data_IF_590518364460
#
_entry.id   IF_590518364460
#
_cell.length_a   1.000
_cell.length_b   1.000
_cell.length_c   1.000
_cell.angle_alpha   90.00
_cell.angle_beta   90.00
_cell.angle_gamma   90.00
#
_symmetry.space_group_name_H-M   'P 1'
#
loop_
_entity.id
_entity.type
_entity.pdbx_description
1 polymer ?
#
# COMPACT_ATOMS: atom_id res chain seq x y z
N UNK A 1 7.76 9.50 30.38
CA UNK A 1 7.35 8.84 29.15
C UNK A 1 5.85 9.43 28.39
N UNK A 2 5.15 8.91 27.42
CA UNK A 2 4.31 8.72 27.12
C UNK A 2 4.21 7.42 26.63
N UNK A 3 2.27 7.19 26.25
CA UNK A 3 2.22 6.08 25.70
C UNK A 3 2.28 6.04 23.89
N UNK A 4 2.02 4.87 23.22
CA UNK A 4 2.56 5.13 21.64
C UNK A 4 1.22 5.67 21.01
N UNK A 5 0.22 5.54 21.52
CA UNK A 5 -0.69 6.25 20.87
C UNK A 5 -0.68 7.61 21.14
N UNK A 6 -0.29 8.23 22.49
CA UNK A 6 -0.41 10.30 22.60
C UNK A 6 0.74 10.49 21.81
N UNK A 7 2.00 9.25 22.03
CA UNK A 7 3.18 9.99 20.75
C UNK A 7 3.28 9.97 19.01
N UNK A 8 2.30 8.98 18.96
CA UNK A 8 1.79 9.04 17.31
C UNK A 8 0.77 10.43 17.18
N UNK A 9 -0.06 10.57 18.01
CA UNK A 9 -1.00 11.68 18.04
C UNK A 9 -0.32 13.22 18.24
N UNK A 10 0.75 13.15 19.23
CA UNK A 10 1.33 14.16 18.79
C UNK A 10 2.36 13.86 17.53
N UNK A 11 2.77 13.38 16.96
CA UNK A 11 3.67 13.42 16.12
C UNK A 11 2.56 13.69 15.10
N UNK A 12 1.55 13.13 14.96
CA UNK A 12 0.94 13.33 13.30
C UNK A 12 0.19 14.99 13.71
N UNK A 13 0.46 15.71 14.53
CA UNK A 13 0.19 16.81 14.49
C UNK A 13 1.15 17.79 13.79
N UNK A 14 2.39 17.46 13.80
CA UNK A 14 3.51 17.83 12.92
C UNK A 14 3.80 17.79 11.26
N UNK A 15 2.98 17.31 10.85
CA UNK A 15 2.79 16.98 9.26
C UNK A 15 1.60 17.13 8.82
N UNK A 16 1.53 17.54 7.23
CA UNK A 16 -0.09 17.45 6.74
C UNK A 16 0.39 16.83 5.16
N UNK A 17 -0.78 16.46 5.01
CA UNK A 17 -1.52 15.85 3.75
C UNK A 17 -0.70 16.76 2.84
N UNK A 18 0.60 16.25 2.05
CA UNK A 18 1.40 16.98 0.85
C UNK A 18 0.30 17.39 -0.84
N UNK A 19 0.67 17.97 -1.28
CA UNK A 19 -0.15 18.60 -2.17
C UNK A 19 -0.18 17.53 -3.32
N UNK A 20 -0.85 17.71 -4.56
CA UNK A 20 -1.28 16.41 -5.46
C UNK A 20 -0.59 17.06 -6.33
N UNK A 21 -0.35 16.22 -7.89
CA UNK A 21 0.21 16.19 -9.07
C UNK A 21 -0.03 15.38 -9.41
N UNK A 22 -0.52 15.67 -11.20
CA UNK A 22 -0.87 14.79 -12.34
C UNK A 22 0.28 14.21 -13.00
N UNK A 23 0.18 12.62 -12.60
CA UNK A 23 1.41 11.73 -13.47
C UNK A 23 0.65 10.97 -14.50
N UNK A 24 1.15 10.71 -15.39
CA UNK A 24 0.89 9.96 -16.63
C UNK A 24 0.52 8.32 -15.98
N UNK A 25 -0.53 7.78 -16.48
CA UNK A 25 -0.84 6.48 -16.04
C UNK A 25 0.21 5.31 -15.82
N UNK A 26 1.27 5.48 -16.52
CA UNK A 26 2.62 4.55 -16.80
C UNK A 26 3.08 4.91 -15.22
N UNK A 27 3.67 5.94 -14.82
CA UNK A 27 4.00 6.48 -13.86
C UNK A 27 3.54 6.69 -12.03
N UNK A 28 1.93 5.93 -12.38
CA UNK A 28 1.45 5.52 -11.54
C UNK A 28 1.04 4.73 -10.50
N UNK A 29 1.92 3.93 -10.92
CA UNK A 29 2.36 3.08 -9.63
C UNK A 29 2.81 2.73 -8.55
N UNK A 30 2.37 2.31 -7.70
CA UNK A 30 2.47 2.78 -5.99
C UNK A 30 2.31 4.00 -5.51
N UNK A 31 1.04 4.84 -6.41
CA UNK A 31 0.76 6.49 -5.99
C UNK A 31 -0.19 6.28 -5.26
N UNK A 32 -0.80 7.01 -4.40
CA UNK A 32 -1.46 7.52 -3.78
C UNK A 32 -2.65 8.62 -4.84
N UNK A 33 -3.72 8.10 -4.40
CA UNK A 33 -4.82 8.98 -5.01
C UNK A 33 -5.28 10.15 -4.55
N UNK A 34 -5.33 11.80 -5.19
CA UNK A 34 -5.90 12.47 -4.09
C UNK A 34 -7.02 12.73 -4.78
N UNK A 35 -7.67 12.53 -5.17
CA UNK A 35 -9.18 12.42 -5.50
C UNK A 35 -9.87 11.52 -5.74
N UNK A 36 -11.04 10.69 -5.76
CA UNK A 36 -11.50 9.86 -6.61
C UNK A 36 -12.16 9.63 -7.66
N UNK A 37 -11.65 8.85 -8.50
CA UNK A 37 -11.41 8.21 -9.63
C UNK A 37 -13.42 8.01 -10.41
N UNK A 38 -13.64 8.55 -11.23
CA UNK A 38 -15.03 8.78 -11.64
C UNK A 38 -14.99 8.18 -13.19
N UNK A 39 -16.01 7.27 -13.76
CA UNK A 39 -15.93 6.61 -15.18
C UNK A 39 -16.63 7.73 -15.68
N UNK A 40 -15.73 7.87 -17.01
CA UNK A 40 -16.49 9.05 -18.40
C UNK A 40 -17.48 8.85 -18.99
N UNK A 41 -17.59 6.91 -18.89
CA UNK A 41 -18.38 6.19 -19.98
C UNK A 41 -18.70 5.04 -18.95
N UNK A 42 -19.39 4.38 -19.65
CA UNK A 42 -20.23 2.83 -19.49
C UNK A 42 -18.82 1.96 -19.71
N UNK A 43 -18.58 0.82 -18.92
CA UNK A 43 -17.65 -0.34 -19.50
C UNK A 43 -18.04 -1.64 -19.09
N UNK A 44 -18.61 -2.41 -20.60
CA UNK A 44 -18.17 -2.03 -21.72
C UNK A 44 -19.68 -0.92 -22.10
N UNK A 45 -19.60 -0.41 -23.40
CA UNK A 45 -20.15 1.10 -23.46
C UNK A 45 -21.33 0.48 -24.17
N UNK A 46 -21.61 -0.72 -24.84
CA UNK A 46 -22.51 -1.54 -25.43
C UNK A 46 -22.86 -2.93 -24.63
N UNK A 47 -24.08 -3.49 -25.66
CA UNK A 47 -24.50 -4.99 -24.69
C UNK A 47 -23.28 -5.63 -25.25
N UNK A 48 -22.49 -6.61 -25.26
CA UNK A 48 -21.83 -6.99 -25.57
C UNK A 48 -21.86 -8.81 -25.80
N UNK A 49 -21.51 -9.76 -26.78
CA UNK A 49 -21.54 -11.21 -26.14
C UNK A 49 -20.56 -11.74 -25.39
N UNK A 50 -21.16 -12.79 -24.62
CA UNK A 50 -19.98 -13.52 -23.46
C UNK A 50 -19.64 -14.44 -24.00
N UNK A 51 -20.01 -14.97 -25.30
CA UNK A 51 -18.94 -16.20 -26.10
C UNK A 51 -19.33 -16.22 -27.82
N UNK A 52 -18.57 -16.57 -28.26
CA UNK A 52 -18.71 -17.30 -29.77
C UNK A 52 -19.60 -17.78 -29.85
N UNK A 53 -20.50 -16.67 -31.30
CA UNK A 53 -21.65 -17.71 -31.31
C UNK A 53 -22.35 -17.11 -32.50
N UNK A 54 -23.68 -16.87 -32.21
CA UNK A 54 -24.36 -16.53 -33.41
C UNK A 54 -26.03 -15.81 -32.48
N UNK A 55 -25.70 -14.23 -32.90
CA UNK A 55 -26.80 -13.31 -32.18
C UNK A 55 -28.12 -13.22 -33.32
N UNK A 56 -28.84 -13.16 -32.68
CA UNK A 56 -30.49 -13.19 -33.28
C UNK A 56 -31.31 -12.63 -32.23
N UNK A 57 -32.63 -12.26 -32.67
CA UNK A 57 -33.76 -11.79 -31.74
C UNK A 57 -34.61 -13.22 -31.32
N UNK A 58 -34.22 -13.54 -29.41
CA UNK A 58 -34.87 -14.56 -29.40
C UNK A 58 -36.35 -15.38 -29.25
N UNK A 59 -36.66 -16.23 -29.87
CA UNK A 59 -37.65 -16.88 -30.54
C UNK A 59 -38.26 -17.63 -28.90
N UNK A 60 -39.78 -17.95 -28.66
CA UNK A 60 -40.34 -18.88 -28.32
C UNK A 60 -40.20 -19.73 -28.19
N UNK A 61 -39.97 -20.50 -29.55
CA UNK A 61 -39.41 -21.55 -29.93
C UNK A 61 -38.44 -21.97 -30.96
N UNK A 62 -37.92 -22.64 -31.11
CA UNK A 62 -36.96 -23.04 -32.44
C UNK A 62 -37.20 -22.97 -33.91
N UNK A 63 -36.59 -22.22 -34.47
CA UNK A 63 -36.34 -21.60 -35.57
C UNK A 63 -35.01 -21.58 -36.41
N UNK A 64 -35.46 -21.39 -37.71
CA UNK A 64 -34.32 -21.29 -38.87
C UNK A 64 -33.78 -19.75 -38.56
N UNK A 65 -32.53 -19.28 -38.97
CA UNK A 65 -32.59 -17.45 -39.05
C UNK A 65 -31.09 -17.70 -40.39
N UNK A 66 -31.47 -16.82 -41.34
CA UNK A 66 -30.72 -16.35 -42.23
C UNK A 66 -29.29 -15.41 -41.38
N UNK A 67 -27.83 -15.96 -41.68
CA UNK A 67 -27.01 -15.48 -41.44
C UNK A 67 -26.92 -14.52 -42.50
N UNK A 68 -26.60 -13.15 -41.77
CA UNK A 68 -26.47 -11.72 -42.60
C UNK A 68 -24.91 -11.27 -42.60
N UNK A 69 -24.08 -11.63 -41.55
CA UNK A 69 -23.26 -10.45 -41.52
C UNK A 69 -22.78 -11.11 -40.09
N UNK A 70 -21.55 -10.67 -39.70
CA UNK A 70 -20.87 -11.14 -38.80
C UNK A 70 -20.61 -9.49 -37.81
N UNK A 71 -20.42 -9.99 -36.41
CA UNK A 71 -20.31 -8.41 -35.36
C UNK A 71 -18.51 -9.29 -34.63
N UNK A 72 -17.95 -8.66 -35.09
CA UNK A 72 -16.47 -8.85 -34.55
C UNK A 72 -16.08 -7.96 -33.52
N UNK A 73 -15.22 -8.33 -32.26
CA UNK A 73 -14.37 -7.14 -31.34
C UNK A 73 -13.84 -6.53 -32.61
N UNK A 74 -14.25 -4.61 -32.29
CA UNK A 74 -13.23 -3.94 -32.83
C UNK A 74 -14.18 -3.58 -34.17
N UNK A 75 -14.99 -4.34 -34.51
CA UNK A 75 -16.03 -4.33 -36.05
C UNK A 75 -17.15 -5.10 -35.95
N UNK A 76 -18.26 -4.02 -35.64
CA UNK A 76 -19.41 -4.19 -35.23
C UNK A 76 -20.35 -4.37 -36.40
N UNK A 77 -21.03 -5.23 -36.49
CA UNK A 77 -22.09 -5.21 -37.12
C UNK A 77 -23.40 -3.85 -37.21
N UNK A 78 -23.30 -2.74 -37.75
CA UNK A 78 -24.09 -1.40 -37.74
C UNK A 78 -25.33 -1.71 -38.45
N UNK A 79 -25.89 -2.77 -38.95
CA UNK A 79 -27.35 -3.04 -39.44
C UNK A 79 -27.83 -3.31 -38.36
N UNK A 80 -29.60 -3.35 -38.61
CA UNK A 80 -30.41 -3.91 -37.24
C UNK A 80 -30.97 -5.06 -38.13
N UNK A 81 -30.95 -5.75 -37.65
CA UNK A 81 -31.54 -7.68 -37.72
C UNK A 81 -32.94 -7.23 -37.95
N UNK A 82 -33.31 -7.92 -39.24
CA UNK A 82 -34.83 -8.22 -39.43
C UNK A 82 -35.30 -9.68 -38.71
N UNK A 83 -36.32 -9.60 -38.37
CA UNK A 83 -37.16 -11.20 -38.31
C UNK A 83 -36.23 -12.29 -39.01
N UNK A 84 -35.90 -13.38 -38.35
CA UNK A 84 -35.37 -14.54 -38.94
C UNK A 84 -34.26 -14.42 -39.51
N UNK A 85 -33.04 -13.03 -39.30
CA UNK A 85 -32.36 -12.95 -39.47
C UNK A 85 -31.38 -13.29 -38.11
N UNK A 86 -30.11 -13.31 -38.50
CA UNK A 86 -29.07 -13.67 -37.15
C UNK A 86 -27.54 -12.99 -37.78
N UNK A 87 -26.36 -12.67 -36.99
CA UNK A 87 -25.16 -12.80 -37.59
C UNK A 87 -24.55 -13.74 -36.78
N UNK A 88 -22.88 -13.95 -37.65
CA UNK A 88 -22.04 -14.32 -36.39
C UNK A 88 -21.58 -13.67 -35.71
N UNK A 89 -21.16 -14.36 -34.40
CA UNK A 89 -20.75 -13.01 -33.48
C UNK A 89 -19.77 -13.44 -32.36
N UNK A 90 -18.26 -12.77 -32.72
CA UNK A 90 -17.66 -12.92 -31.85
C UNK A 90 -17.88 -12.81 -30.25
N UNK A 91 -17.08 -13.49 -28.70
CA UNK A 91 -16.61 -12.83 -27.63
C UNK A 91 -16.07 -10.85 -27.37
N UNK A 92 -17.04 -10.63 -26.95
CA UNK A 92 -16.74 -9.44 -26.82
C UNK A 92 -17.21 -8.04 -27.53
N UNK A 93 -17.79 -8.74 -28.76
CA UNK A 93 -18.23 -8.18 -30.38
C UNK A 93 -19.79 -6.99 -29.35
N UNK A 94 -20.16 -5.84 -29.99
CA UNK A 94 -21.18 -5.66 -29.95
C UNK A 94 -22.43 -6.19 -30.07
N UNK A 95 -23.47 -6.33 -29.31
CA UNK A 95 -24.67 -7.23 -29.92
C UNK A 95 -25.28 -6.31 -31.09
N UNK A 96 -25.68 -6.81 -32.19
CA UNK A 96 -26.83 -5.89 -33.20
C UNK A 96 -27.66 -5.31 -32.84
N UNK A 97 -28.30 -4.13 -33.22
CA UNK A 97 -29.42 -3.95 -33.02
C UNK A 97 -30.54 -4.52 -33.51
N UNK A 98 -31.47 -5.15 -33.01
CA UNK A 98 -32.62 -6.59 -32.97
C UNK A 98 -32.18 -7.90 -32.31
N UNK A 99 -31.19 -7.85 -31.73
CA UNK A 99 -30.74 -9.10 -30.96
C UNK A 99 -30.78 -9.21 -29.31
N UNK A 100 -31.36 -9.82 -28.83
CA UNK A 100 -31.26 -9.59 -27.21
C UNK A 100 -31.17 -11.16 -27.20
N UNK A 101 -29.98 -12.05 -27.47
CA UNK A 101 -29.52 -13.03 -27.11
C UNK A 101 -28.44 -14.21 -28.37
N UNK A 102 -27.51 -14.84 -27.89
CA UNK A 102 -26.67 -15.19 -28.37
C UNK A 102 -27.00 -16.94 -28.44
N UNK A 103 -26.41 -17.83 -29.12
CA UNK A 103 -26.71 -19.34 -29.19
C UNK A 103 -24.87 -19.50 -29.39
N UNK A 104 -24.38 -19.96 -28.45
CA UNK A 104 -22.93 -20.08 -28.52
C UNK A 104 -22.65 -21.27 -29.76
N UNK A 105 -21.35 -21.48 -30.35
CA UNK A 105 -21.43 -21.79 -31.49
C UNK A 105 -20.75 -23.72 -31.57
N UNK A 106 -20.88 -24.11 -30.02
CA UNK A 106 -20.71 -25.50 -30.20
C UNK A 106 -22.39 -26.07 -30.09
N UNK A 107 -23.59 -25.52 -29.42
CA UNK A 107 -24.96 -25.95 -30.08
C UNK A 107 -25.43 -25.16 -31.19
N UNK A 108 -24.84 -25.02 -32.37
CA UNK A 108 -25.28 -24.09 -33.67
C UNK A 108 -24.62 -25.01 -34.73
N UNK A 109 -26.20 -25.72 -35.59
CA UNK A 109 -26.25 -26.19 -36.86
C UNK A 109 -26.41 -25.52 -37.11
N UNK A 110 -25.33 -25.44 -38.09
CA UNK A 110 -25.09 -24.66 -39.20
C UNK A 110 -24.99 -25.00 -40.71
N UNK A 111 -25.95 -24.65 -41.72
CA UNK A 111 -26.01 -25.38 -42.98
C UNK A 111 -26.21 -24.39 -44.04
N UNK A 112 -25.49 -24.45 -45.43
CA UNK A 112 -25.76 -23.48 -46.53
C UNK A 112 -26.14 -21.75 -46.30
N UNK A 113 -25.76 -21.06 -44.78
CA UNK A 113 -25.67 -20.05 -44.06
C UNK A 113 -26.66 -19.74 -43.81
N UNK A 114 -27.35 -20.69 -42.99
CA UNK A 114 -28.40 -20.64 -42.09
C UNK A 114 -28.05 -21.56 -40.75
N UNK A 115 -28.52 -20.79 -39.91
CA UNK A 115 -28.38 -21.66 -38.29
C UNK A 115 -29.90 -22.20 -38.43
N UNK A 116 -29.90 -23.42 -38.16
CA UNK A 116 -30.91 -24.27 -38.03
C UNK A 116 -31.67 -24.32 -36.61
N UNK A 117 -32.98 -24.44 -36.71
CA UNK A 117 -33.55 -25.06 -35.34
C UNK A 117 -33.31 -24.00 -33.89
N UNK A 118 -32.40 -23.04 -34.16
CA UNK A 118 -32.30 -22.32 -33.12
C UNK A 118 -33.29 -21.23 -32.26
N UNK A 119 -32.50 -21.80 -30.92
CA UNK A 119 -33.33 -21.10 -29.61
C UNK A 119 -32.62 -21.23 -28.45
N UNK A 120 -32.69 -19.68 -27.62
CA UNK A 120 -31.91 -19.20 -26.78
C UNK A 120 -33.47 -18.26 -25.96
N UNK A 121 -33.11 -18.72 -24.66
CA UNK A 121 -33.62 -17.57 -23.89
C UNK A 121 -32.94 -15.87 -23.78
N UNK A 122 -33.95 -15.18 -23.65
CA UNK A 122 -33.59 -13.86 -24.10
C UNK A 122 -32.50 -13.15 -22.82
N UNK A 123 -31.39 -12.56 -23.09
CA UNK A 123 -30.12 -12.63 -22.33
C UNK A 123 -29.30 -12.98 -22.60
N UNK A 124 -29.62 -14.78 -22.62
CA UNK A 124 -28.65 -15.95 -22.63
C UNK A 124 -27.34 -15.28 -23.39
N UNK A 125 -26.46 -15.44 -22.97
CA UNK A 125 -24.77 -15.12 -23.29
C UNK A 125 -24.80 -13.57 -23.66
N UNK A 126 -25.40 -12.69 -23.08
CA UNK A 126 -25.40 -11.17 -23.54
C UNK A 126 -24.97 -10.71 -22.06
N UNK A 127 -23.71 -9.91 -22.48
CA UNK A 127 -23.24 -9.03 -20.99
C UNK A 127 -23.49 -7.55 -21.52
N UNK A 128 -24.26 -6.83 -20.35
CA UNK A 128 -25.32 -5.74 -20.42
C UNK A 128 -24.29 -4.64 -20.72
N UNK A 129 -24.52 -3.22 -21.14
CA UNK A 129 -23.66 -2.28 -21.23
C UNK A 129 -23.65 -1.75 -19.96
N UNK A 130 -22.47 -1.31 -19.34
CA UNK A 130 -21.84 -0.67 -18.19
C UNK A 130 -22.04 -2.05 -17.11
N UNK A 131 -21.84 -3.45 -17.62
CA UNK A 131 -21.88 -4.37 -16.41
C UNK A 131 -20.81 -4.51 -15.46
N UNK A 132 -19.92 -3.65 -15.48
CA UNK A 132 -18.72 -3.45 -14.66
C UNK A 132 -18.92 -2.05 -14.25
N UNK A 133 -18.91 -1.01 -14.55
CA UNK A 133 -19.21 0.40 -14.42
C UNK A 133 -20.14 1.22 -15.03
N UNK A 134 -21.06 2.19 -14.93
CA UNK A 134 -21.59 3.40 -15.63
C UNK A 134 -20.78 4.38 -15.50
N UNK A 135 -21.25 5.49 -16.39
CA UNK A 135 -20.80 6.91 -16.78
C UNK A 135 -20.79 7.39 -15.54
N UNK A 136 -20.53 8.27 -14.46
CA UNK A 136 -20.15 9.10 -13.33
C UNK A 136 -20.51 8.29 -12.21
N UNK A 137 -20.00 7.01 -12.03
CA UNK A 137 -19.37 5.91 -11.24
C UNK A 137 -18.40 6.13 -10.29
N UNK A 138 -18.00 6.51 -8.93
CA UNK A 138 -16.72 6.26 -8.08
C UNK A 138 -16.40 4.82 -8.56
N UNK A 139 -14.96 4.68 -9.10
CA UNK A 139 -14.43 3.64 -9.46
C UNK A 139 -13.38 3.35 -8.36
N UNK A 140 -12.45 4.32 -8.31
CA UNK A 140 -11.64 4.20 -7.18
C UNK A 140 -11.71 5.49 -6.34
N UNK A 141 -11.80 5.21 -4.93
CA UNK A 141 -11.74 5.81 -4.00
C UNK A 141 -10.17 6.76 -4.06
N UNK A 142 -10.71 8.57 -3.61
CA UNK A 142 -9.50 8.57 -2.95
C UNK A 142 -8.81 8.30 -1.66
N UNK A 143 -7.45 8.46 -1.53
CA UNK A 143 -6.15 7.60 -0.61
C UNK A 143 -6.03 7.03 -1.19
N UNK A 144 -6.66 5.56 -2.07
CA UNK A 144 -6.40 4.73 -2.46
C UNK A 144 -4.56 4.57 -3.29
N UNK A 145 -4.01 4.03 -2.57
CA UNK A 145 -2.74 3.30 -3.32
C UNK A 145 -2.88 2.57 -4.57
N UNK A 146 -2.51 2.34 -5.94
CA UNK A 146 -2.56 2.31 -6.63
C UNK A 146 -1.45 0.73 -7.31
N UNK A 147 -1.96 -0.44 -6.94
CA UNK A 147 -2.37 -1.52 -7.08
C UNK A 147 -2.08 -2.03 -8.70
N UNK A 148 -1.76 -3.15 -9.37
CA UNK A 148 -1.44 -3.65 -10.39
C UNK A 148 -3.02 -3.46 -10.98
N UNK A 149 -4.03 -3.91 -10.16
CA UNK A 149 -5.49 -3.94 -10.38
C UNK A 149 -5.83 -3.04 -10.25
N UNK A 150 -5.54 -1.76 -9.37
CA UNK A 150 -6.27 -0.39 -9.45
C UNK A 150 -5.61 0.23 -10.31
N UNK A 151 -4.51 0.15 -11.15
CA UNK A 151 -4.46 0.80 -12.35
C UNK A 151 -4.82 0.30 -13.51
N UNK A 152 -5.42 -1.35 -13.62
CA UNK A 152 -6.45 -1.61 -14.92
C UNK A 152 -7.16 -1.13 -14.80
N UNK A 153 -8.11 -0.99 -13.47
CA UNK A 153 -9.40 -0.28 -13.57
C UNK A 153 -9.57 1.27 -13.66
N UNK A 154 -8.31 2.04 -13.38
CA UNK A 154 -7.92 3.21 -13.70
C UNK A 154 -7.63 3.51 -15.47
N UNK A 155 -7.22 2.65 -15.83
CA UNK A 155 -7.02 2.29 -17.38
C UNK A 155 -8.52 2.07 -18.33
N UNK A 156 -8.92 1.02 -17.71
CA UNK A 156 -9.89 1.11 -18.01
C UNK A 156 -11.55 1.45 -18.78
N UNK A 157 -11.09 2.84 -17.72
CA UNK A 157 -11.88 4.12 -17.96
C UNK A 157 -11.84 4.86 -18.22
N UNK A 158 -10.62 4.63 -19.40
CA UNK A 158 -9.82 5.42 -20.34
C UNK A 158 -8.85 6.46 -19.77
N UNK A 159 -8.71 7.02 -18.37
CA UNK A 159 -7.40 7.78 -17.66
C UNK A 159 -6.48 7.39 -18.85
N UNK A 160 -5.86 8.60 -18.89
CA UNK A 160 -4.18 8.34 -19.41
C UNK A 160 -3.27 9.32 -18.37
N UNK A 161 -4.30 10.02 -17.57
CA UNK A 161 -3.39 10.46 -16.34
C UNK A 161 -3.86 10.59 -15.18
N UNK A 162 -3.05 10.59 -14.04
CA UNK A 162 -3.98 10.37 -12.95
C UNK A 162 -3.34 11.83 -11.75
N UNK A 163 -4.50 12.22 -11.11
CA UNK A 163 -4.42 12.96 -9.38
C UNK A 163 -3.83 12.62 -8.87
N UNK A 164 -2.67 12.62 -7.96
CA UNK A 164 -2.02 11.64 -7.37
C UNK A 164 -1.42 12.61 -6.07
N UNK A 165 -1.16 12.21 -4.93
CA UNK A 165 -0.34 12.77 -4.07
C UNK A 165 1.08 12.64 -4.38
N UNK A 166 1.60 13.79 -4.21
CA UNK A 166 3.28 13.83 -3.88
C UNK A 166 4.14 12.71 -2.93
N UNK A 167 4.60 12.06 -3.36
CA UNK A 167 5.46 11.29 -2.90
C UNK A 167 6.33 12.06 -1.07
N UNK A 168 6.03 11.99 -0.48
CA UNK A 168 6.87 11.96 0.40
C UNK A 168 8.27 11.80 0.35
N UNK A 169 9.55 12.43 0.16
CA UNK A 169 10.88 12.71 0.39
C UNK A 169 10.66 12.35 2.18
N UNK A 170 11.66 11.53 2.16
CA UNK A 170 12.42 11.20 3.39
C UNK A 170 14.13 11.13 3.33
N UNK A 171 14.72 11.69 4.08
CA UNK A 171 16.12 11.59 3.83
C UNK A 171 15.86 11.47 5.30
N UNK A 172 17.15 9.67 5.56
CA UNK A 172 17.53 9.25 6.44
C UNK A 172 19.32 9.50 6.37
N UNK A 173 19.18 9.73 7.38
CA UNK A 173 20.70 9.67 8.31
C UNK A 173 21.21 9.17 9.25
N UNK A 174 22.27 8.55 9.53
CA UNK A 174 22.49 7.15 10.23
C UNK A 174 24.04 7.54 10.91
N UNK A 175 24.22 7.72 12.07
CA UNK A 175 25.24 7.65 12.49
C UNK A 175 25.40 7.31 13.52
N UNK A 176 26.95 7.01 14.23
CA UNK A 176 28.03 6.90 15.30
C UNK A 176 29.45 6.13 15.02
N UNK A 177 30.05 6.35 15.96
CA UNK A 177 31.55 6.14 15.65
C UNK A 177 31.92 4.46 15.27
N UNK A 178 31.15 4.00 15.89
CA UNK A 178 31.59 2.10 15.80
C UNK A 178 30.40 1.88 14.40
N UNK A 179 29.43 2.62 14.29
CA UNK A 179 29.28 2.66 12.21
C UNK A 179 29.73 2.19 11.24
N UNK A 180 29.69 1.11 10.50
CA UNK A 180 31.04 1.51 9.11
C UNK A 180 30.07 1.06 8.13
N UNK A 181 30.28 1.30 6.80
CA UNK A 181 29.37 0.96 5.91
C UNK A 181 29.81 -0.37 4.81
N UNK A 182 28.79 -0.99 4.55
CA UNK A 182 28.82 -2.25 4.27
C UNK A 182 30.06 -2.33 3.16
N UNK A 183 31.13 -3.32 3.06
CA UNK A 183 31.80 -3.56 2.44
C UNK A 183 33.19 -2.87 2.54
N UNK A 184 32.94 -2.37 3.54
CA UNK A 184 33.95 -1.44 4.23
C UNK A 184 35.04 -2.57 5.13
N UNK A 185 36.08 -2.51 5.49
CA UNK A 185 36.71 -3.55 6.71
C UNK A 185 36.64 -2.74 7.87
N UNK A 186 35.73 -3.24 8.97
CA UNK A 186 35.54 -3.43 10.35
C UNK A 186 36.83 -3.16 11.40
N UNK A 187 36.52 -2.60 11.89
CA UNK A 187 37.93 -2.74 13.14
C UNK A 187 36.72 -3.35 14.39
N UNK A 188 37.79 -4.34 15.17
CA UNK A 188 36.60 -5.03 16.20
C UNK A 188 36.18 -4.54 17.17
N UNK A 189 36.01 -2.97 17.17
CA UNK A 189 34.93 -2.02 17.69
C UNK A 189 33.86 -1.49 17.05
N UNK A 190 33.57 -1.78 16.05
CA UNK A 190 32.63 -1.20 14.43
C UNK A 190 31.72 -2.51 14.16
N UNK A 191 30.31 -2.26 13.81
CA UNK A 191 29.51 -2.77 13.29
C UNK A 191 28.51 -2.74 12.02
N UNK A 192 28.22 -3.22 10.86
CA UNK A 192 28.11 -2.57 9.82
C UNK A 192 26.41 -1.89 9.66
N UNK A 193 26.40 -0.68 9.20
CA UNK A 193 25.55 0.28 8.99
C UNK A 193 24.17 -0.45 8.18
N UNK A 194 22.91 -1.07 9.00
CA UNK A 194 22.02 -2.08 7.94
C UNK A 194 20.69 -1.50 8.50
N UNK A 195 20.38 -0.37 9.31
CA UNK A 195 18.82 0.22 9.55
C UNK A 195 18.46 0.57 8.85
N UNK A 196 19.70 1.87 7.91
CA UNK A 196 18.90 3.17 6.98
C UNK A 196 18.43 2.06 5.64
N UNK A 197 19.03 0.89 5.01
CA UNK A 197 18.73 0.16 4.10
C UNK A 197 17.04 -0.53 4.28
N UNK A 198 16.85 -0.87 5.65
CA UNK A 198 15.63 -1.21 5.74
C UNK A 198 14.53 -0.39 5.79
N UNK A 199 14.84 1.01 6.41
CA UNK A 199 13.94 1.84 6.38
C UNK A 199 13.67 2.53 5.10
N UNK A 200 14.63 2.54 4.04
CA UNK A 200 15.07 3.06 2.66
C UNK A 200 14.07 2.57 2.21
N UNK A 201 13.45 0.95 2.20
CA UNK A 201 13.08 -0.27 1.62
C UNK A 201 11.55 0.07 2.30
N UNK A 202 11.56 0.05 3.60
CA UNK A 202 9.96 0.38 4.11
C UNK A 202 9.33 1.87 3.72
N UNK A 203 10.00 2.58 3.11
CA UNK A 203 9.64 4.49 2.64
C UNK A 203 9.24 3.39 1.25
N UNK A 204 9.67 3.49 0.54
CA UNK A 204 9.33 2.85 -1.24
C UNK A 204 8.32 1.89 -0.81
N UNK A 205 7.97 1.19 0.14
CA UNK A 205 7.07 0.03 0.05
C UNK A 205 5.53 0.93 0.57
N UNK A 206 5.61 2.00 1.13
CA UNK A 206 4.29 3.18 2.00
C UNK A 206 4.68 3.67 1.13
N UNK A 207 5.09 4.07 0.01
CA UNK A 207 4.29 5.14 -1.31
C UNK A 207 5.40 6.34 -1.17
N UNK A 208 6.62 6.07 -0.22
CA UNK A 208 7.46 7.52 0.17
C UNK A 208 8.76 7.10 -1.09
N UNK A 209 9.66 8.33 -0.89
CA UNK A 209 10.89 8.40 -1.77
C UNK A 209 12.16 8.12 -0.34
N UNK A 210 12.88 7.44 -0.67
CA UNK A 210 13.89 7.56 0.47
C UNK A 210 15.18 7.80 0.07
N UNK A 211 15.89 8.70 0.74
CA UNK A 211 17.28 9.34 0.32
C UNK A 211 18.15 9.19 1.68
N UNK A 212 19.45 8.38 1.74
CA UNK A 212 20.12 7.84 2.47
C UNK A 212 21.76 9.34 2.66
N UNK A 213 21.42 9.87 3.44
CA UNK A 213 22.56 10.39 3.40
C UNK A 213 23.96 9.77 3.92
N UNK A 214 25.21 10.73 4.34
CA UNK A 214 25.99 9.73 4.65
C UNK A 214 26.63 9.18 6.11
N UNK A 215 26.97 8.72 6.32
CA UNK A 215 27.12 8.12 7.96
C UNK A 215 27.90 9.20 8.29
N UNK A 216 27.90 9.24 9.58
CA UNK A 216 27.68 10.92 10.62
C UNK A 216 28.60 10.66 12.02
N UNK A 217 29.40 10.96 12.11
CA UNK A 217 30.39 10.69 13.25
C UNK A 217 29.21 11.27 14.35
N UNK A 218 29.71 10.88 15.74
CA UNK A 218 29.29 11.57 16.75
C UNK A 218 29.92 13.02 17.47
N UNK A 219 29.30 14.01 16.70
CA UNK A 219 29.90 15.50 16.01
C UNK A 219 29.00 16.50 15.92
N UNK A 220 28.50 16.96 16.75
CA UNK A 220 27.26 17.62 16.86
C UNK A 220 26.89 19.13 15.46
N UNK A 221 28.40 19.52 14.77
CA UNK A 221 28.58 20.18 13.58
C UNK A 221 28.25 19.62 12.30
N UNK A 222 28.99 18.02 12.49
CA UNK A 222 28.59 17.00 11.30
C UNK A 222 27.15 16.93 11.24
N UNK A 223 26.47 16.12 12.25
CA UNK A 223 24.88 16.62 12.51
C UNK A 223 24.00 17.20 11.68
N UNK A 224 24.44 18.61 12.46
CA UNK A 224 23.88 19.90 11.98
C UNK A 224 23.89 20.77 10.47
N UNK A 225 25.10 20.05 10.33
CA UNK A 225 25.40 20.49 8.72
C UNK A 225 24.31 19.43 7.80
N UNK A 226 24.52 18.35 8.06
CA UNK A 226 23.90 16.98 7.32
C UNK A 226 22.30 17.37 7.35
N UNK A 227 21.84 17.62 8.57
CA UNK A 227 20.72 17.75 9.07
C UNK A 227 20.13 19.23 8.12
N UNK A 228 20.86 20.28 8.01
CA UNK A 228 20.82 21.48 7.34
C UNK A 228 20.26 21.10 5.93
N UNK A 229 21.36 20.99 4.75
CA UNK A 229 21.41 20.45 4.08
C UNK A 229 19.81 19.31 3.25
N UNK A 230 19.62 18.44 4.22
CA UNK A 230 18.66 17.19 4.11
C UNK A 230 17.18 18.26 4.19
N UNK A 231 17.00 19.01 5.36
CA UNK A 231 15.94 19.91 5.21
C UNK A 231 15.49 21.10 3.66
N UNK A 232 16.39 20.67 2.88
CA UNK A 232 16.27 21.46 1.63
C UNK A 232 15.12 20.33 0.55
N UNK A 233 15.32 19.17 0.78
CA UNK A 233 15.09 18.64 -0.33
C UNK A 233 14.14 17.39 0.22
N UNK A 234 13.93 17.09 1.77
CA UNK A 234 12.81 16.50 2.02
C UNK A 234 11.73 17.09 2.91
N UNK A 235 10.87 16.48 3.09
CA UNK A 235 9.70 16.51 3.61
C UNK A 235 9.75 15.78 4.78
N UNK A 236 10.58 14.97 5.61
CA UNK A 236 10.54 14.40 6.88
C UNK A 236 11.95 14.22 6.77
N UNK A 237 13.27 14.41 7.82
CA UNK A 237 13.93 13.78 8.22
C UNK A 237 13.73 13.07 9.11
N UNK A 238 14.77 11.91 8.98
CA UNK A 238 14.83 10.46 10.23
C UNK A 238 16.36 10.58 10.01
N UNK A 239 16.40 10.52 11.91
CA UNK A 239 17.83 9.57 12.40
C UNK A 239 17.49 8.54 12.81
N UNK A 240 18.90 7.93 12.80
CA UNK A 240 19.12 6.83 13.10
C UNK A 240 20.38 6.87 14.42
N UNK A 241 20.34 6.38 15.11
CA UNK A 241 21.28 6.36 16.12
C UNK A 241 21.43 8.09 16.46
N UNK A 242 21.87 8.16 18.00
CA UNK A 242 22.04 9.43 19.12
C UNK A 242 20.58 9.89 19.42
N UNK A 243 19.49 8.94 19.11
CA UNK A 243 18.06 8.83 19.81
C UNK A 243 18.53 8.73 21.66
N UNK A 244 19.25 8.16 21.99
CA UNK A 244 20.07 7.65 23.25
C UNK A 244 19.93 9.03 24.07
N UNK A 245 18.83 9.00 25.45
CA UNK A 245 19.37 10.25 26.41
C UNK A 245 20.53 9.95 27.14
N UNK A 246 21.62 10.88 26.90
CA UNK A 246 22.97 10.61 27.61
C UNK A 246 23.83 11.71 27.69
N UNK A 247 24.54 11.58 28.13
CA UNK A 247 25.95 12.69 28.28
C UNK A 247 26.36 13.28 26.56
N UNK A 248 25.98 12.27 25.94
CA UNK A 248 26.67 12.19 24.16
C UNK A 248 25.31 12.39 23.45
N UNK A 249 24.07 13.02 23.73
CA UNK A 249 23.21 12.97 22.73
C UNK A 249 23.60 14.14 22.08
N UNK A 250 24.75 14.00 20.95
CA UNK A 250 24.98 15.20 19.86
C UNK A 250 23.98 15.20 18.98
N UNK A 251 22.63 14.71 18.36
CA UNK A 251 22.13 14.91 17.84
C UNK A 251 20.72 15.69 18.14
N UNK A 252 20.41 15.27 19.25
CA UNK A 252 19.57 16.49 19.96
C UNK A 252 19.70 17.70 20.20
N UNK A 253 21.15 17.59 20.58
CA UNK A 253 21.74 19.02 20.83
C UNK A 253 22.04 20.17 19.10
N UNK A 254 22.47 19.48 18.63
CA UNK A 254 22.60 19.72 16.61
C UNK A 254 21.50 19.93 16.31
N UNK A 255 20.46 19.65 16.11
CA UNK A 255 19.12 19.57 15.77
C UNK A 255 18.66 21.15 16.74
N UNK A 256 18.37 21.00 18.14
CA UNK A 256 18.23 22.13 18.66
C UNK A 256 18.77 23.80 17.97
N UNK A 257 19.96 23.69 17.43
CA UNK A 257 20.48 24.88 16.85
C UNK A 257 19.89 25.04 15.83
N UNK A 258 19.30 24.20 14.80
CA UNK A 258 18.25 24.48 13.82
C UNK A 258 17.12 24.97 14.30
N UNK A 259 16.98 24.55 15.09
CA UNK A 259 15.21 25.33 15.80
C UNK A 259 14.38 24.08 15.92
N UNK A 260 14.79 22.98 15.99
CA UNK A 260 13.90 21.61 16.33
C UNK A 260 13.41 21.71 17.82
N UNK A 261 12.23 22.12 17.92
CA UNK A 261 11.67 21.69 18.89
C UNK A 261 11.05 20.40 18.74
N UNK A 262 11.57 19.67 20.64
CA UNK A 262 10.73 18.56 20.73
C UNK A 262 9.08 18.47 21.19
N UNK A 263 8.58 17.95 20.14
CA UNK A 263 7.05 17.22 20.46
C UNK A 263 6.69 15.70 21.38
N UNK A 264 7.65 15.17 21.32
CA UNK A 264 7.95 13.85 21.81
C UNK A 264 9.30 13.55 22.16
N UNK A 265 9.39 13.42 23.28
CA UNK A 265 11.21 13.03 23.94
C UNK A 265 11.63 11.64 24.28
N UNK A 266 10.35 10.97 24.65
CA UNK A 266 10.52 8.98 24.83
C UNK A 266 9.17 9.22 24.91
N UNK A 267 9.10 7.39 24.07
CA UNK A 267 8.02 6.89 24.42
C UNK A 267 8.43 5.62 25.31
N UNK A 268 6.87 5.27 25.76
CA UNK A 268 6.68 4.01 26.67
C UNK A 268 7.07 2.59 26.12
N UNK A 269 7.65 2.38 24.87
CA UNK A 269 7.55 1.40 23.80
C UNK A 269 8.41 0.37 24.62
N UNK A 270 8.49 -0.66 23.76
CA UNK A 270 9.61 -1.84 24.03
C UNK A 270 9.22 -2.84 22.51
N UNK A 271 10.79 -3.01 21.85
CA UNK A 271 12.09 -1.89 21.57
C UNK A 271 11.58 -0.38 21.44
N UNK A 272 12.52 0.35 21.23
CA UNK A 272 12.24 1.74 20.94
C UNK A 272 12.44 2.62 22.21
N UNK A 273 12.66 2.61 23.53
CA UNK A 273 12.30 3.81 24.16
C UNK A 273 12.62 5.28 23.96
N UNK A 274 13.89 4.82 23.30
CA UNK A 274 14.69 6.33 22.99
C UNK A 274 13.72 7.30 21.68
N UNK A 275 12.69 6.56 21.20
CA UNK A 275 12.32 7.45 20.13
C UNK A 275 11.62 8.94 20.43
N UNK A 276 11.89 9.83 19.28
CA UNK A 276 11.66 11.24 19.80
C UNK A 276 11.51 11.90 18.36
N UNK A 277 10.35 12.93 18.29
CA UNK A 277 10.39 13.49 17.43
C UNK A 277 10.24 14.91 17.53
N UNK A 278 10.60 15.38 16.82
CA UNK A 278 10.69 17.52 16.48
C UNK A 278 10.40 18.00 15.48
N UNK A 279 9.67 19.37 15.78
CA UNK A 279 9.31 20.38 14.21
C UNK A 279 10.27 21.39 14.37
N UNK A 280 10.48 21.89 13.10
CA UNK A 280 10.87 23.40 12.96
C UNK A 280 10.40 23.97 11.99
N UNK A 281 10.60 24.82 11.41
CA UNK A 281 10.16 26.06 10.69
C UNK A 281 10.23 25.18 9.08
N UNK A 282 11.44 24.50 9.29
CA UNK A 282 12.09 23.56 8.41
C UNK A 282 11.82 22.52 7.40
N UNK A 283 11.19 21.78 8.71
CA UNK A 283 9.70 20.90 8.76
C UNK A 283 10.34 20.12 9.49
N UNK A 284 9.59 18.28 9.48
CA UNK A 284 9.68 17.52 11.15
C UNK A 284 11.09 16.60 10.55
N UNK A 285 11.35 15.90 12.22
CA UNK A 285 12.28 15.07 12.53
C UNK A 285 12.05 14.29 13.24
N UNK A 286 12.33 12.88 12.94
CA UNK A 286 11.84 11.30 13.68
C UNK A 286 13.11 11.37 14.04
N UNK A 287 13.38 10.96 15.87
CA UNK A 287 14.61 10.23 16.07
C UNK A 287 14.23 8.83 16.18
N UNK A 288 15.17 8.07 15.94
CA UNK A 288 14.95 6.41 15.86
C UNK A 288 16.37 5.88 16.66
N UNK A 289 16.09 4.63 17.79
CA UNK A 289 16.97 3.71 18.06
C UNK A 289 17.99 3.42 17.52
N UNK A 290 19.50 3.76 17.70
CA UNK A 290 20.58 2.83 17.02
C UNK A 290 20.24 1.09 16.19
N UNK A 291 19.84 0.77 17.44
CA UNK A 291 19.52 -0.63 17.44
C UNK A 291 18.08 -1.00 15.99
N UNK A 292 18.99 -2.32 15.17
CA UNK A 292 18.48 -2.12 14.00
C UNK A 292 17.03 -2.65 13.63
N UNK A 293 16.84 -3.39 14.77
CA UNK A 293 15.08 -4.52 15.37
C UNK A 293 14.16 -3.29 15.88
N UNK A 294 15.09 -2.10 16.85
CA UNK A 294 14.17 -1.37 17.39
C UNK A 294 13.33 -0.04 16.28
N UNK A 295 14.80 0.37 15.47
CA UNK A 295 14.71 1.13 14.26
C UNK A 295 13.11 0.73 13.63
N UNK A 296 13.28 -0.50 12.90
CA UNK A 296 12.44 -0.82 12.41
C UNK A 296 11.08 -1.10 12.64
N UNK A 297 10.55 -1.56 14.49
CA UNK A 297 9.53 -1.62 14.69
C UNK A 297 9.06 -0.20 14.78
N UNK A 298 9.92 0.81 15.63
CA UNK A 298 9.72 1.98 15.58
C UNK A 298 9.08 2.94 14.38
N UNK A 299 9.91 2.92 13.37
CA UNK A 299 9.33 2.58 12.07
C UNK A 299 7.88 2.70 11.63
N UNK A 300 7.21 1.28 11.80
CA UNK A 300 6.19 0.93 11.48
C UNK A 300 5.08 1.57 12.69
N UNK A 301 5.57 1.87 13.91
CA UNK A 301 4.65 2.35 15.09
C UNK A 301 4.80 3.83 14.87
N UNK A 302 5.63 4.42 14.38
CA UNK A 302 5.54 6.33 13.80
C UNK A 302 5.92 6.59 12.51
N UNK A 303 6.91 6.06 11.86
CA UNK A 303 7.30 6.81 10.43
C UNK A 303 5.87 6.43 9.07
N UNK A 304 5.72 5.02 9.30
CA UNK A 304 4.36 4.98 8.63
C UNK A 304 3.22 5.70 9.15
N UNK A 305 3.04 6.31 9.70
CA UNK A 305 1.79 6.73 10.12
C UNK A 305 2.10 8.51 9.87
N UNK A 306 2.99 8.85 10.22
CA UNK A 306 3.41 10.04 9.32
C UNK A 306 3.48 9.86 7.75
N UNK A 307 4.19 8.98 6.97
CA UNK A 307 4.31 9.12 5.84
C UNK A 307 2.54 8.60 5.52
N UNK A 308 1.98 8.24 5.91
CA UNK A 308 0.34 7.40 5.22
C UNK A 308 -0.51 9.15 6.10
N UNK A 309 0.01 10.23 6.90
CA UNK A 309 -0.81 11.15 6.61
C UNK A 309 -0.16 12.58 5.84
N UNK A 310 0.96 12.25 5.73
CA UNK A 310 1.76 13.29 4.26
C UNK A 310 0.96 12.60 2.79
N UNK A 311 0.43 11.24 2.94
CA UNK A 311 0.04 10.98 1.67
C UNK A 311 -1.34 10.74 1.68
N UNK A 312 -1.74 11.66 2.57
CA UNK A 312 -3.43 12.02 2.73
C UNK A 312 -4.17 10.58 3.21
N UNK A 313 -3.82 9.80 3.72
CA UNK A 313 -3.89 8.26 4.00
C UNK A 313 -4.57 8.46 5.57
N UNK A 314 -5.61 7.20 5.84
CA UNK A 314 -5.54 7.11 6.90
C UNK A 314 -4.51 6.11 7.63
N UNK A 315 -4.13 7.45 9.04
CA UNK A 315 -2.75 6.89 9.70
C UNK A 315 -3.27 6.20 10.86
N UNK A 316 -4.32 5.56 11.37
CA UNK A 316 -4.60 4.87 12.20
C UNK A 316 -3.78 3.31 11.89
N UNK A 317 -3.30 2.91 13.03
CA UNK A 317 -2.72 1.33 13.56
C UNK A 317 -3.73 0.73 13.69
N UNK A 318 -4.12 0.16 12.57
CA UNK A 318 -5.18 -1.53 12.79
C UNK A 318 -4.49 -2.40 13.49
N UNK A 319 -5.27 -2.67 14.24
CA UNK A 319 -4.33 -4.57 14.63
C UNK A 319 -5.36 -5.60 14.50
N UNK A 320 -5.28 -7.09 13.80
CA UNK A 320 -5.55 -8.03 13.91
C UNK A 320 -5.95 -8.78 15.21
N UNK A 321 -6.57 -9.94 15.31
CA UNK A 321 -6.24 -10.61 16.36
C UNK A 321 -6.21 -11.64 15.97
N UNK A 322 -5.54 -12.99 17.06
CA UNK A 322 -5.12 -14.28 16.59
C UNK A 322 -4.77 -15.18 17.69
N UNK A 323 -5.23 -16.54 17.94
CA UNK A 323 -4.69 -17.04 19.21
C UNK A 323 -3.50 -17.42 18.93
N UNK A 324 -2.72 -17.30 20.49
CA UNK A 324 -1.46 -17.40 20.74
C UNK A 324 -1.12 -19.18 20.60
N UNK A 325 0.14 -19.17 20.02
CA UNK A 325 0.79 -20.46 19.77
C UNK A 325 1.27 -21.46 21.00
N UNK A 326 1.88 -20.17 22.04
CA UNK A 326 2.85 -20.11 23.18
C UNK A 326 2.33 -19.19 23.93
N UNK A 327 1.78 -19.75 25.68
CA UNK A 327 1.95 -18.49 26.63
C UNK A 327 3.20 -17.51 26.84
N UNK A 328 2.46 -16.44 26.89
CA UNK A 328 3.53 -15.84 27.26
C UNK A 328 3.33 -14.91 28.27
N UNK A 329 4.61 -14.89 29.12
CA UNK A 329 4.44 -14.23 30.43
C UNK A 329 3.23 -12.58 30.46
N UNK A 330 3.89 -11.84 31.91
CA UNK A 330 3.39 -10.63 32.09
C UNK A 330 3.96 -10.13 31.73
N UNK A 331 3.71 -9.02 31.11
CA UNK A 331 4.12 -7.71 30.47
C UNK A 331 4.43 -6.75 31.50
N UNK A 332 5.87 -5.80 30.84
CA UNK A 332 6.44 -4.51 31.57
C UNK A 332 5.60 -3.69 32.10
N UNK A 333 6.62 -2.00 32.45
CA UNK A 333 5.60 -1.08 32.47
C UNK A 333 6.14 -0.41 30.88
N UNK A 334 6.31 -0.71 30.09
CA UNK A 334 6.46 -0.51 28.49
C UNK A 334 5.08 -1.08 27.45
N UNK A 335 4.55 -0.53 26.61
CA UNK A 335 4.19 -1.38 25.42
C UNK A 335 4.52 -2.19 24.59
N UNK A 336 5.06 -3.78 24.85
CA UNK A 336 5.86 -4.43 23.97
C UNK A 336 5.28 -4.64 22.49
N UNK A 337 6.35 -4.42 21.81
CA UNK A 337 5.89 -5.38 20.13
C UNK A 337 7.14 -6.47 19.52
N UNK A 338 6.07 -7.19 20.39
CA UNK A 338 7.19 -8.83 20.16
C UNK A 338 7.51 -9.06 18.33
N UNK A 339 8.13 -9.22 18.19
CA UNK A 339 8.29 -10.04 16.62
C UNK A 339 7.91 -11.51 16.85
N UNK A 340 6.99 -11.35 15.80
CA UNK A 340 6.31 -12.97 15.85
C UNK A 340 6.15 -13.69 14.31
N UNK A 341 5.86 -14.82 13.80
CA UNK A 341 5.36 -14.92 12.83
C UNK A 341 3.67 -15.24 13.15
N UNK A 342 2.99 -15.09 12.41
CA UNK A 342 1.61 -15.80 12.13
C UNK A 342 1.80 -16.81 10.87
N UNK A 343 1.02 -17.80 10.63
CA UNK A 343 0.90 -19.05 9.87
C UNK A 343 -0.12 -19.12 9.37
N UNK A 344 -1.25 -18.05 9.79
CA UNK A 344 -2.55 -18.29 9.17
C UNK A 344 -3.64 -18.42 9.81
N UNK A 345 -3.41 -19.18 11.12
CA UNK A 345 -3.98 -19.55 12.23
C UNK A 345 -3.48 -19.10 13.94
N UNK A 346 -2.53 -19.25 13.64
CA UNK A 346 -1.96 -18.89 15.19
C UNK A 346 -0.57 -17.97 14.98
N UNK A 347 -0.39 -17.25 16.19
CA UNK A 347 0.81 -16.12 16.31
C UNK A 347 1.93 -16.77 17.23
N UNK A 348 3.08 -17.18 16.43
CA UNK A 348 4.37 -17.21 17.18
C UNK A 348 5.36 -16.54 17.93
N UNK A 349 5.25 -16.04 18.84
CA UNK A 349 6.55 -14.89 19.57
C UNK A 349 7.59 -15.59 18.72
N UNK A 350 8.56 -14.69 18.62
CA UNK A 350 10.16 -15.44 18.47
C UNK A 350 10.83 -15.69 20.06
N UNK A 351 11.53 -16.40 20.41
CA UNK A 351 12.32 -16.90 21.39
C UNK A 351 12.96 -15.64 21.78
N UNK A 352 13.94 -15.31 20.76
CA UNK A 352 14.66 -14.21 21.05
C UNK A 352 14.01 -12.89 20.82
N UNK A 353 14.20 -12.00 22.02
CA UNK A 353 13.54 -10.50 21.67
C UNK A 353 14.48 -9.13 22.07
N UNK A 354 15.59 -10.02 21.65
CA UNK A 354 16.93 -8.80 21.78
C UNK A 354 16.52 -8.13 20.53
N UNK A 355 16.90 -6.60 20.86
CA UNK A 355 16.55 -5.65 19.72
C UNK A 355 17.89 -5.16 18.69
N UNK A 356 19.02 -6.01 19.00
CA UNK A 356 19.74 -5.75 18.36
C UNK A 356 19.70 -6.78 16.94
N UNK A 357 18.47 -8.04 16.96
CA UNK A 357 18.96 -9.27 16.27
C UNK A 357 18.07 -9.07 15.08
N UNK A 358 18.62 -8.99 14.00
CA UNK A 358 18.11 -8.50 12.54
C UNK A 358 17.94 -10.12 11.94
N UNK A 359 18.49 -11.54 12.30
CA UNK A 359 18.11 -12.47 11.75
C UNK A 359 17.14 -13.17 12.23
N UNK A 360 16.50 -12.59 13.35
CA UNK A 360 15.21 -12.73 14.62
C UNK A 360 14.05 -12.01 13.24
N UNK A 361 14.11 -11.05 13.50
CA UNK A 361 13.36 -10.07 12.79
C UNK A 361 13.32 -10.43 11.27
N UNK A 362 14.38 -10.96 10.05
CA UNK A 362 13.75 -11.37 9.21
C UNK A 362 12.75 -12.54 9.28
N UNK A 363 13.00 -13.33 10.12
CA UNK A 363 12.30 -14.00 10.24
C UNK A 363 10.56 -14.38 10.60
N UNK A 364 10.41 -12.77 10.90
CA UNK A 364 8.84 -12.16 11.30
C UNK A 364 8.29 -11.53 10.38
N UNK A 365 6.74 -11.94 10.15
CA UNK A 365 5.87 -11.03 9.41
C UNK A 365 4.87 -10.58 10.30
N UNK A 366 4.73 -10.08 11.74
CA UNK A 366 3.90 -9.95 12.26
C UNK A 366 4.57 -9.22 13.90
N UNK A 367 4.10 -7.90 14.32
CA UNK A 367 4.35 -7.30 15.35
C UNK A 367 3.32 -7.51 16.40
N UNK A 368 3.32 -8.00 17.21
CA UNK A 368 2.48 -8.93 18.51
C UNK A 368 2.69 -8.00 19.83
N UNK A 369 1.58 -7.26 19.49
CA UNK A 369 1.38 -6.21 21.00
C UNK A 369 1.30 -7.05 22.21
N UNK A 370 1.49 -6.44 23.21
CA UNK A 370 1.75 -6.47 24.72
C UNK A 370 1.41 -5.46 25.41
N UNK A 371 0.11 -4.98 26.15
CA UNK A 371 -0.40 -3.69 26.54
C UNK A 371 0.39 -3.59 27.84
N UNK A 372 0.69 -2.49 28.03
CA UNK A 372 1.20 -1.95 29.60
C UNK A 372 0.68 -2.93 30.69
N UNK A 373 1.45 -3.61 31.12
CA UNK A 373 1.24 -4.10 32.95
C UNK A 373 0.25 -5.57 32.25
N UNK A 374 0.27 -5.80 31.09
CA UNK A 374 -0.32 -7.16 30.92
C UNK A 374 -0.38 -8.33 31.71
N UNK A 375 -1.44 -8.72 32.18
CA UNK A 375 -1.24 -9.72 32.78
C UNK A 375 -0.94 -11.15 31.64
N UNK A 376 -0.34 -12.14 31.94
CA UNK A 376 0.01 -13.66 31.22
C UNK A 376 -1.13 -14.09 30.25
N UNK A 377 -0.45 -14.32 29.25
CA UNK A 377 -1.41 -14.39 27.92
C UNK A 377 -1.52 -16.18 27.90
N UNK A 378 -2.17 -16.84 28.00
CA UNK A 378 -2.23 -17.94 27.85
C UNK A 378 -2.60 -18.87 26.09
N UNK A 379 -1.97 -19.85 25.71
CA UNK A 379 -1.62 -20.72 24.94
C UNK A 379 -3.35 -20.12 24.30
N UNK A 380 -3.51 -20.57 22.95
CA UNK A 380 -4.94 -20.40 22.53
C UNK A 380 -5.37 -18.94 22.37
N UNK A 381 -5.56 -18.37 23.82
CA UNK A 381 -5.74 -16.85 23.69
C UNK A 381 -5.51 -15.64 22.12
N UNK A 382 -6.48 -15.11 22.29
CA UNK A 382 -6.11 -14.14 20.81
C UNK A 382 -5.74 -13.10 21.49
N UNK A 383 -4.76 -13.17 21.07
CA UNK A 383 -3.42 -11.37 21.36
C UNK A 383 -3.59 -10.69 19.62
N UNK A 384 -3.27 -9.16 20.27
CA UNK A 384 -3.49 -8.18 19.07
C UNK A 384 -2.08 -7.90 18.50
N UNK A 385 -2.02 -8.12 17.41
CA UNK A 385 -0.84 -7.78 16.34
C UNK A 385 -0.98 -6.83 15.10
N UNK A 386 -0.23 -6.29 14.14
CA UNK A 386 -0.26 -6.02 12.59
C UNK A 386 0.62 -6.73 11.81
N UNK A 387 0.48 -7.09 10.88
CA UNK A 387 1.57 -7.77 9.94
C UNK A 387 2.43 -6.43 9.43
N UNK A 388 3.83 -6.59 9.03
CA UNK A 388 4.82 -6.29 8.70
C UNK A 388 5.47 -6.30 7.42
#
# INVERSE_FOLDING_TARGET
>A
MISVAEARALMLRGVGALTSERVRIEGAYGRVLADGLYAERDQPPFAASAMDGYAFASASAPRDFRIVGESAAGAAFLGALASGEAVSISTGAPLPLGANGVLIQEEADVDAGYLRGAHVAAGAFVRARGIDFKRGALVLERGRMLDPIGLALAASTGASTLDVVARPRVTILAGGNEIVPPGAQARDDQVFESASFALAGLVHAWGGVAQRGPLLPDHDNAISAAAEAAFVECDLLVLIGGASVGPHDHARAALQRLGVELAVSKVAVKPGKPTWFGVSPRGPVLGLPGNPASAIVTAHLFLRPLIDAMLGRDATLHLSRAPLAHALPANGPRESYLRARFDGECLHALEDQDSSLLSVFARANALLLRPINAPGTAAGEAAAYFAI
#
